data_IF_907429444978
#
_entry.id   IF_907429444978
#
_cell.length_a   1.000
_cell.length_b   1.000
_cell.length_c   1.000
_cell.angle_alpha   90.00
_cell.angle_beta   90.00
_cell.angle_gamma   90.00
#
_symmetry.space_group_name_H-M   'P 1'
#
loop_
_entity.id
_entity.type
_entity.pdbx_description
1 polymer ?
#
# COMPACT_ATOMS: atom_id res chain seq x y z
N UNK A 1 -9.71 -2.58 -3.46
CA UNK A 1 -9.42 -2.09 -4.28
C UNK A 1 -9.98 -2.52 -5.54
N UNK A 2 -10.57 -1.36 -6.40
CA UNK A 2 -11.22 -1.61 -7.31
C UNK A 2 -10.74 -1.65 -8.59
N UNK A 3 -10.36 -2.56 -9.48
CA UNK A 3 -9.77 -2.18 -10.76
C UNK A 3 -10.99 -1.93 -11.88
N UNK A 4 -11.15 -0.62 -12.30
CA UNK A 4 -12.31 -0.35 -13.24
C UNK A 4 -12.18 -1.11 -14.52
N UNK A 5 -13.11 -1.94 -14.99
CA UNK A 5 -13.55 -2.35 -16.77
C UNK A 5 -12.17 -2.21 -17.61
N UNK A 6 -11.15 -3.26 -17.76
CA UNK A 6 -10.75 -3.27 -19.13
C UNK A 6 -12.26 -4.03 -20.20
N UNK A 7 -12.56 -3.72 -20.98
CA UNK A 7 -13.81 -4.66 -22.10
C UNK A 7 -13.10 -5.82 -22.17
N UNK A 8 -14.28 -6.61 -22.00
CA UNK A 8 -14.22 -8.01 -21.70
C UNK A 8 -13.72 -9.07 -20.05
N UNK A 9 -13.24 -8.08 -19.56
CA UNK A 9 -12.28 -9.10 -17.98
C UNK A 9 -13.57 -8.57 -17.15
N UNK A 10 -14.41 -9.88 -16.58
CA UNK A 10 -14.64 -9.53 -15.60
C UNK A 10 -14.69 -8.59 -14.33
N UNK A 11 -15.34 -8.01 -13.68
CA UNK A 11 -15.38 -7.14 -12.33
C UNK A 11 -14.44 -8.01 -11.46
N UNK A 12 -13.01 -7.99 -10.64
CA UNK A 12 -12.24 -8.43 -10.10
C UNK A 12 -12.06 -7.96 -8.30
N UNK A 13 -12.35 -8.38 -7.41
CA UNK A 13 -12.54 -7.78 -6.21
C UNK A 13 -11.10 -8.59 -5.65
N UNK A 14 -10.55 -7.69 -4.97
CA UNK A 14 -9.36 -7.81 -4.26
C UNK A 14 -9.48 -7.42 -2.70
N UNK A 15 -8.83 -8.23 -2.25
CA UNK A 15 -8.35 -8.45 -0.78
C UNK A 15 -7.30 -8.24 -0.50
N UNK A 16 -6.48 -7.07 0.10
CA UNK A 16 -5.45 -6.20 0.58
C UNK A 16 -5.07 -6.36 2.04
N UNK A 17 -4.45 -7.46 2.65
CA UNK A 17 -4.14 -7.14 3.80
C UNK A 17 -2.33 -6.62 3.65
N UNK A 18 -1.89 -6.05 4.79
CA UNK A 18 -0.84 -5.93 5.05
C UNK A 18 -0.13 -5.55 6.54
N UNK A 19 0.84 -5.73 6.76
CA UNK A 19 2.07 -5.56 7.91
C UNK A 19 2.96 -4.78 7.82
N UNK A 20 3.29 -3.31 8.48
CA UNK A 20 3.96 -2.40 8.15
C UNK A 20 5.06 -2.13 9.26
N UNK A 21 6.16 -2.28 9.60
CA UNK A 21 6.63 -1.43 11.09
C UNK A 21 7.10 -0.23 10.27
N UNK A 22 7.01 0.89 11.34
CA UNK A 22 7.31 1.99 11.25
C UNK A 22 8.19 2.84 12.69
N UNK A 23 9.31 3.54 12.40
CA UNK A 23 9.77 4.15 12.96
C UNK A 23 10.17 5.98 12.64
N UNK A 24 10.44 6.83 13.83
CA UNK A 24 10.38 7.74 13.36
C UNK A 24 11.61 8.08 13.88
N UNK A 25 12.44 8.89 12.51
CA UNK A 25 13.65 9.83 12.86
C UNK A 25 13.78 11.08 12.58
N UNK A 26 14.22 11.57 13.39
CA UNK A 26 13.86 13.60 12.79
C UNK A 26 12.34 13.57 12.22
N UNK A 27 12.76 14.02 11.43
CA UNK A 27 11.10 14.48 10.01
C UNK A 27 11.04 13.45 9.51
N UNK A 28 11.43 12.03 9.72
CA UNK A 28 10.82 11.14 8.70
C UNK A 28 10.12 10.10 9.77
N UNK A 29 9.19 9.66 8.54
CA UNK A 29 8.53 8.42 9.31
C UNK A 29 9.13 7.14 8.50
N UNK A 30 10.02 6.27 8.70
CA UNK A 30 10.54 5.03 7.85
C UNK A 30 9.53 4.39 8.33
N UNK A 31 9.16 3.54 6.96
CA UNK A 31 8.13 2.45 6.54
C UNK A 31 8.53 1.33 6.11
N UNK A 32 8.47 -0.22 7.02
CA UNK A 32 9.53 -1.07 6.19
C UNK A 32 7.83 -2.44 6.19
N UNK A 33 7.97 -2.81 4.84
CA UNK A 33 6.70 -3.98 4.49
C UNK A 33 7.52 -5.28 5.28
N UNK A 34 6.26 -5.60 6.34
CA UNK A 34 6.85 -7.14 6.92
C UNK A 34 6.35 -8.22 6.12
N UNK A 35 5.01 -8.09 5.71
CA UNK A 35 4.37 -9.03 4.98
C UNK A 35 3.26 -8.48 4.27
N UNK A 36 2.51 -8.55 3.00
CA UNK A 36 1.52 -8.20 2.59
C UNK A 36 1.02 -9.46 1.59
N UNK A 37 -0.35 -9.68 1.88
CA UNK A 37 -1.29 -10.87 1.61
C UNK A 37 -2.32 -9.98 0.20
N UNK A 38 -2.02 -10.25 -0.94
CA UNK A 38 -3.17 -9.83 -1.94
C UNK A 38 -4.03 -11.19 -2.41
N UNK A 39 -5.47 -11.08 -1.79
CA UNK A 39 -6.65 -12.49 -2.77
C UNK A 39 -7.40 -11.67 -3.94
N UNK A 40 -7.03 -12.41 -4.53
CA UNK A 40 -8.73 -12.33 -5.52
C UNK A 40 -9.72 -12.71 -4.85
N UNK A 41 -10.98 -12.16 -4.06
CA UNK A 41 -12.05 -12.64 -4.11
C UNK A 41 -12.85 -13.32 -4.48
N UNK A 42 -13.35 -12.49 -5.61
CA UNK A 42 -14.26 -13.55 -7.27
C UNK A 42 -13.49 -14.76 -7.40
N UNK A 43 -11.89 -14.94 -7.65
CA UNK A 43 -11.84 -16.17 -8.44
C UNK A 43 -10.25 -16.58 -7.39
N UNK A 44 -10.62 -17.27 -6.17
CA UNK A 44 -9.49 -17.36 -5.12
C UNK A 44 -8.48 -18.64 -6.12
N UNK A 45 -9.29 -18.96 -7.10
CA UNK A 45 -8.39 -19.89 -8.34
C UNK A 45 -7.21 -19.11 -9.11
N UNK A 46 -7.53 -18.21 -9.49
CA UNK A 46 -6.90 -17.22 -9.93
C UNK A 46 -5.74 -16.91 -9.35
N UNK A 47 -5.73 -16.50 -8.32
CA UNK A 47 -4.28 -16.59 -6.95
C UNK A 47 -3.84 -17.37 -7.38
N UNK A 48 -4.03 -18.68 -7.39
CA UNK A 48 -3.11 -19.51 -7.03
C UNK A 48 -2.01 -20.25 -8.45
N UNK A 49 -2.54 -19.70 -9.27
CA UNK A 49 -2.01 -20.03 -10.70
C UNK A 49 -1.19 -18.32 -10.73
N UNK A 50 -1.24 -17.64 -10.67
CA UNK A 50 -0.54 -16.52 -10.91
C UNK A 50 0.53 -15.89 -10.24
N UNK A 51 0.21 -16.58 -8.65
CA UNK A 51 1.30 -16.77 -7.52
C UNK A 51 1.27 -15.08 -7.13
N UNK A 52 0.28 -14.45 -7.30
CA UNK A 52 0.14 -12.51 -7.02
C UNK A 52 0.98 -12.46 -5.77
N UNK A 53 0.61 -13.09 -4.62
CA UNK A 53 2.12 -12.93 -3.08
C UNK A 53 3.44 -12.82 -3.43
N UNK A 54 3.48 -13.73 -4.52
CA UNK A 54 5.03 -13.94 -4.95
C UNK A 54 5.70 -12.74 -5.57
N UNK A 55 4.78 -11.65 -6.15
CA UNK A 55 4.83 -10.66 -6.93
C UNK A 55 4.92 -9.09 -5.74
N UNK A 56 5.09 -9.20 -4.64
CA UNK A 56 5.07 -8.11 -3.68
C UNK A 56 5.81 -8.54 -2.58
N UNK A 57 7.31 -8.21 -2.93
CA UNK A 57 8.30 -8.44 -2.01
C UNK A 57 8.39 -8.12 -0.19
N UNK A 58 8.90 -8.43 0.51
CA UNK A 58 8.96 -8.15 1.66
C UNK A 58 10.44 -7.37 1.88
N UNK A 59 10.34 -6.03 2.94
CA UNK A 59 11.35 -5.53 3.10
C UNK A 59 11.57 -4.25 2.45
N UNK A 60 9.95 -4.00 1.62
CA UNK A 60 10.31 -2.72 0.51
C UNK A 60 10.09 -1.49 1.86
N UNK A 61 10.94 -0.98 1.68
CA UNK A 61 11.12 0.69 2.46
C UNK A 61 10.97 1.33 1.70
N UNK A 62 9.79 2.05 2.86
CA UNK A 62 9.37 3.84 2.21
C UNK A 62 10.49 4.81 2.99
N UNK A 63 10.49 6.00 2.61
CA UNK A 63 10.47 7.11 3.68
C UNK A 63 9.65 8.13 2.92
N UNK A 64 8.68 8.75 4.26
CA UNK A 64 7.92 10.12 4.14
C UNK A 64 8.42 10.83 5.04
N UNK A 65 8.45 12.20 4.41
CA UNK A 65 8.58 13.41 5.04
C UNK A 65 7.92 13.99 6.02
N UNK A 66 7.97 14.30 7.35
CA UNK A 66 6.56 14.61 7.39
C UNK A 66 6.72 16.41 7.99
N UNK A 67 5.44 16.47 7.19
CA UNK A 67 5.53 18.23 6.35
C UNK A 67 4.62 18.91 8.17
N UNK A 68 3.60 17.99 8.56
CA UNK A 68 2.64 18.16 9.56
C UNK A 68 1.78 17.40 10.03
N UNK A 69 1.99 16.93 11.55
CA UNK A 69 1.25 16.25 12.04
C UNK A 69 0.24 16.87 13.08
N UNK A 70 -1.08 16.59 13.64
CA UNK A 70 -1.81 17.30 14.22
C UNK A 70 -2.74 15.96 14.47
N UNK A 71 -4.18 16.65 15.56
CA UNK A 71 -5.17 15.56 15.66
C UNK A 71 -6.06 15.45 14.63
N UNK A 72 -6.09 16.28 13.53
CA UNK A 72 -7.18 16.44 12.80
C UNK A 72 -6.36 16.19 11.40
N UNK A 73 -5.12 16.49 10.90
CA UNK A 73 -4.18 16.44 9.43
C UNK A 73 -2.95 15.87 10.01
N UNK A 74 -2.53 14.94 9.21
CA UNK A 74 -1.22 14.38 8.68
C UNK A 74 -1.11 14.64 7.17
N UNK A 75 0.26 15.91 7.05
CA UNK A 75 0.24 15.78 5.79
C UNK A 75 1.91 15.51 5.56
N UNK A 76 2.20 15.35 4.42
CA UNK A 76 3.65 14.17 4.47
C UNK A 76 4.25 14.67 2.63
N UNK A 77 5.22 14.57 2.86
CA UNK A 77 5.97 14.17 1.29
C UNK A 77 6.74 12.84 1.33
N UNK A 78 6.03 12.34 0.36
CA UNK A 78 6.42 10.94 -0.18
C UNK A 78 7.76 10.26 -0.90
N UNK A 79 9.00 10.09 -0.43
CA UNK A 79 10.20 10.29 -1.31
C UNK A 79 10.56 9.89 -2.38
N UNK A 80 9.51 8.53 -3.10
CA UNK A 80 9.16 7.57 -4.17
C UNK A 80 8.71 8.40 -5.27
N UNK A 81 7.73 9.74 -4.86
CA UNK A 81 6.96 10.07 -6.15
C UNK A 81 7.53 11.65 -6.12
N UNK A 82 7.84 12.37 -4.32
CA UNK A 82 8.60 13.60 -4.11
C UNK A 82 6.91 15.02 -4.17
N UNK A 83 5.78 13.89 -4.27
CA UNK A 83 4.32 14.51 -3.88
C UNK A 83 3.67 14.93 -2.88
N UNK A 84 3.50 15.35 -2.19
CA UNK A 84 2.86 16.38 -0.78
C UNK A 84 1.56 15.46 -0.84
N UNK A 85 1.13 14.61 0.43
CA UNK A 85 -0.02 13.59 0.14
C UNK A 85 -0.65 14.20 1.88
N UNK A 86 -1.74 14.52 2.05
CA UNK A 86 -2.48 14.65 2.88
C UNK A 86 -4.03 13.75 3.53
N UNK A 87 -3.91 13.22 4.79
CA UNK A 87 -4.76 12.81 5.25
C UNK A 87 -5.55 13.17 6.12
N UNK A 88 -6.60 13.84 5.95
CA UNK A 88 -7.47 13.96 7.40
C UNK A 88 -8.54 13.68 7.69
N UNK A 89 -8.96 13.45 9.07
CA UNK A 89 -9.88 12.55 9.75
C UNK A 89 -11.46 12.37 9.81
#
# INVERSE_FOLDING_TARGET
>A
MKIKNLAGIPEMIYSLAATFTWEVKGQYVLTKSVDMKLVNVTHPDVEKKLKLNEMFPAGISSSLKVVALNEHEFTYIDESDGKEKSCTR
#
